data_IF_242786740351
#
_entry.id   IF_242786740351
#
_cell.length_a   1.000
_cell.length_b   1.000
_cell.length_c   1.000
_cell.angle_alpha   90.00
_cell.angle_beta   90.00
_cell.angle_gamma   90.00
#
_symmetry.space_group_name_H-M   'P 1'
#
loop_
_entity.id
_entity.type
_entity.pdbx_description
1 polymer ?
#
# COMPACT_ATOMS: atom_id res chain seq x y z
N UNK A 1 -13.48 15.59 14.78
CA UNK A 1 -13.51 16.96 15.14
C UNK A 1 -13.93 17.40 16.20
N UNK A 2 -15.19 17.42 16.68
CA UNK A 2 -16.07 17.72 17.87
C UNK A 2 -15.24 17.40 19.74
N UNK A 3 -14.45 16.38 19.33
CA UNK A 3 -14.09 16.19 20.86
C UNK A 3 -12.38 16.66 20.87
N UNK A 4 -11.82 17.21 19.85
CA UNK A 4 -10.51 17.60 19.59
C UNK A 4 -10.55 18.89 20.17
N UNK A 5 -8.65 18.84 20.98
CA UNK A 5 -8.41 20.07 22.12
C UNK A 5 -6.94 20.58 21.07
N UNK A 6 -6.74 21.89 21.99
CA UNK A 6 -5.29 22.11 21.54
C UNK A 6 -3.93 21.34 22.24
N UNK A 7 -3.18 21.24 21.38
CA UNK A 7 -2.15 20.05 21.50
C UNK A 7 -2.50 18.86 21.08
N UNK A 8 -3.40 18.43 20.51
CA UNK A 8 -3.88 17.13 20.20
C UNK A 8 -3.24 16.79 18.94
N UNK A 9 -3.21 15.57 18.93
CA UNK A 9 -2.34 14.54 17.64
C UNK A 9 -3.26 13.85 17.06
N UNK A 10 -3.82 13.65 15.69
CA UNK A 10 -4.38 12.80 15.33
C UNK A 10 -3.80 11.83 14.61
N UNK A 11 -3.74 10.36 14.49
CA UNK A 11 -2.75 9.94 13.64
C UNK A 11 -3.88 9.14 12.86
N UNK A 12 -3.69 9.04 11.66
CA UNK A 12 -4.32 7.92 10.69
C UNK A 12 -3.51 6.74 10.30
N UNK A 13 -4.28 5.75 10.05
CA UNK A 13 -3.66 4.85 9.99
C UNK A 13 -4.19 4.08 8.82
N UNK A 14 -4.93 4.04 8.37
CA UNK A 14 -5.99 3.64 7.14
C UNK A 14 -4.99 3.43 5.55
N UNK A 15 -4.97 2.95 4.40
CA UNK A 15 -4.39 2.79 3.47
C UNK A 15 -5.19 4.28 2.32
N UNK A 16 -3.98 4.87 2.07
CA UNK A 16 -4.79 6.32 1.53
C UNK A 16 -3.64 6.99 0.35
N UNK A 17 -4.12 7.67 -0.63
CA UNK A 17 -2.97 8.22 -1.48
C UNK A 17 -1.81 9.01 -1.09
N UNK A 18 -0.99 9.65 -1.79
CA UNK A 18 -0.40 10.32 -1.12
C UNK A 18 -0.96 11.83 -1.12
N UNK A 19 -0.76 12.18 0.32
CA UNK A 19 -1.60 13.55 0.54
C UNK A 19 -3.10 13.33 1.18
N UNK A 20 -3.31 12.42 1.07
CA UNK A 20 -4.89 12.16 1.32
C UNK A 20 -5.25 12.84 3.04
N UNK A 21 -4.34 12.74 4.00
CA UNK A 21 -4.38 13.05 5.56
C UNK A 21 -4.14 14.39 5.22
N UNK A 22 -3.58 15.17 5.07
CA UNK A 22 -3.14 16.57 4.67
C UNK A 22 -4.05 17.49 4.00
N UNK A 23 -4.86 17.06 2.90
CA UNK A 23 -5.62 17.24 1.55
C UNK A 23 -7.20 17.42 1.90
N UNK A 24 -7.41 16.23 2.19
CA UNK A 24 -8.65 15.92 2.96
C UNK A 24 -9.33 15.58 4.14
N UNK A 25 -8.38 14.98 4.83
CA UNK A 25 -8.92 14.81 6.26
C UNK A 25 -8.44 16.08 7.27
N UNK A 26 -7.41 16.69 7.13
CA UNK A 26 -7.10 18.00 8.19
C UNK A 26 -8.20 19.02 7.50
N UNK A 27 -8.92 19.17 6.51
CA UNK A 27 -9.97 20.24 6.43
C UNK A 27 -10.86 20.35 7.12
N UNK A 28 -11.52 18.93 7.29
CA UNK A 28 -12.39 18.25 7.36
C UNK A 28 -12.38 18.41 9.33
N UNK A 29 -10.91 18.22 9.55
CA UNK A 29 -10.90 18.64 11.23
C UNK A 29 -10.96 20.02 11.49
N UNK A 30 -10.69 20.84 10.55
CA UNK A 30 -10.51 21.98 11.10
C UNK A 30 -11.83 23.07 11.07
N UNK A 31 -12.73 22.73 9.78
CA UNK A 31 -13.82 22.61 10.41
C UNK A 31 -14.83 21.96 11.15
N UNK A 32 -14.89 21.31 11.66
CA UNK A 32 -15.41 20.80 12.85
C UNK A 32 -14.81 21.38 13.85
N UNK A 33 -13.82 21.50 14.38
CA UNK A 33 -13.42 21.79 15.77
C UNK A 33 -13.00 23.05 15.57
N UNK A 34 -13.22 23.86 14.32
CA UNK A 34 -12.62 25.52 15.03
C UNK A 34 -11.34 26.00 15.24
N UNK A 35 -10.47 24.72 15.21
CA UNK A 35 -8.85 24.88 15.75
C UNK A 35 -8.15 24.72 14.65
N UNK A 36 -6.88 25.59 14.63
CA UNK A 36 -5.80 25.15 13.00
C UNK A 36 -4.65 24.60 13.10
N UNK A 37 -4.87 23.51 12.03
CA UNK A 37 -4.01 23.13 11.83
C UNK A 37 -2.41 23.44 11.92
N UNK A 38 -1.55 22.97 12.92
CA UNK A 38 -0.08 22.76 12.88
C UNK A 38 0.48 24.57 13.86
N UNK A 39 -1.14 24.23 14.72
CA UNK A 39 -0.90 25.77 15.77
C UNK A 39 -1.74 24.94 16.76
N UNK A 40 -2.63 24.75 16.70
CA UNK A 40 -3.45 24.50 17.69
C UNK A 40 -3.60 22.72 17.82
N UNK A 41 -3.68 22.07 16.99
CA UNK A 41 -3.81 20.67 16.77
C UNK A 41 -2.62 19.90 15.84
N UNK A 42 -2.06 18.96 15.90
CA UNK A 42 -1.41 18.13 14.83
C UNK A 42 -1.68 16.98 14.19
N UNK A 43 -1.06 16.51 12.89
CA UNK A 43 -1.33 14.86 12.56
C UNK A 43 -0.28 13.98 12.56
N UNK A 44 -0.91 13.21 12.47
CA UNK A 44 0.57 11.72 12.19
C UNK A 44 -0.04 10.96 11.64
N UNK A 45 0.50 10.29 10.60
CA UNK A 45 0.05 8.60 9.62
C UNK A 45 1.18 7.81 10.03
N UNK A 46 0.84 6.68 10.62
CA UNK A 46 1.15 5.55 10.61
C UNK A 46 0.39 4.23 9.65
N UNK A 47 0.74 3.50 8.68
CA UNK A 47 0.09 2.80 7.99
C UNK A 47 0.16 1.32 8.81
N UNK A 48 -1.34 0.49 8.06
CA UNK A 48 -1.28 -1.04 8.99
C UNK A 48 -0.32 -1.55 7.92
N UNK A 49 0.24 -2.69 8.40
CA UNK A 49 0.57 -3.25 7.62
C UNK A 49 0.45 -4.86 7.90
N UNK A 50 -0.40 -5.52 8.42
CA UNK A 50 -1.14 -6.89 8.46
C UNK A 50 -1.68 -7.46 7.48
N UNK A 51 -0.99 -8.68 7.12
CA UNK A 51 -1.99 -9.63 6.69
C UNK A 51 -3.06 -10.32 7.10
N UNK A 52 -3.84 -10.11 7.32
CA UNK A 52 -5.56 -10.37 7.97
C UNK A 52 -4.98 -12.47 7.79
N UNK A 53 -5.09 -12.74 8.67
CA UNK A 53 -4.99 -14.26 9.24
C UNK A 53 -3.33 -14.93 9.13
N UNK A 54 -2.40 -13.95 9.15
CA UNK A 54 -0.85 -14.41 9.50
C UNK A 54 -0.77 -14.00 10.99
N UNK A 55 -0.47 -15.03 11.86
CA UNK A 55 0.00 -15.47 13.16
C UNK A 55 1.61 -14.95 13.07
N UNK A 56 2.05 -15.34 12.12
CA UNK A 56 3.89 -15.01 12.80
C UNK A 56 4.08 -13.57 12.41
N UNK A 57 3.55 -12.32 11.72
CA UNK A 57 4.13 -11.64 11.40
C UNK A 57 2.39 -10.29 11.98
N UNK A 58 2.17 -10.42 13.29
CA UNK A 58 1.70 -9.47 14.79
C UNK A 58 2.29 -7.72 14.25
N UNK A 59 0.95 -7.24 14.87
CA UNK A 59 1.30 -5.68 14.76
C UNK A 59 2.56 -5.56 15.40
N UNK A 60 2.99 -6.44 16.46
CA UNK A 60 4.64 -5.93 16.89
C UNK A 60 5.28 -6.13 16.75
N UNK A 61 5.56 -7.38 15.92
CA UNK A 61 6.44 -7.67 15.16
C UNK A 61 6.70 -7.82 13.36
N UNK A 62 5.95 -6.56 13.12
CA UNK A 62 6.24 -5.93 11.46
C UNK A 62 6.59 -4.60 11.98
N UNK A 63 7.99 -4.37 11.25
CA UNK A 63 8.62 -2.94 11.84
C UNK A 63 7.00 -1.84 11.27
N UNK A 64 7.21 -0.71 11.72
CA UNK A 64 5.86 0.58 11.61
C UNK A 64 6.60 1.34 11.34
N UNK A 65 5.98 1.98 9.94
CA UNK A 65 5.96 2.97 9.29
C UNK A 65 5.39 4.28 10.38
N UNK A 66 5.99 5.99 10.87
CA UNK A 66 5.54 6.64 11.38
C UNK A 66 6.28 7.55 10.65
N UNK A 67 5.25 8.66 10.92
CA UNK A 67 5.48 9.88 10.69
C UNK A 67 4.38 11.36 11.80
N UNK A 68 4.88 12.13 11.19
CA UNK A 68 4.16 12.98 12.02
C UNK A 68 3.79 15.04 10.85
N UNK A 69 3.26 15.92 11.36
CA UNK A 69 3.06 17.07 10.02
C UNK A 69 3.90 18.00 10.72
N UNK A 70 4.81 17.90 11.64
CA UNK A 70 5.75 18.63 11.86
C UNK A 70 7.46 17.38 12.37
N UNK A 71 8.21 18.03 12.42
CA UNK A 71 9.60 16.85 12.87
C UNK A 71 9.53 16.61 14.39
N UNK A 72 8.48 17.84 15.75
CA UNK A 72 8.33 17.57 16.95
C UNK A 72 7.41 16.41 17.14
N UNK A 73 6.24 16.51 16.14
CA UNK A 73 5.14 15.89 16.34
C UNK A 73 5.36 14.12 15.50
N UNK A 74 5.97 14.07 14.61
CA UNK A 74 6.99 12.86 14.33
C UNK A 74 7.70 12.22 15.21
N UNK A 75 8.50 12.67 15.82
CA UNK A 75 9.40 12.04 16.99
C UNK A 75 8.21 11.61 18.23
N UNK A 76 6.85 12.17 18.47
CA UNK A 76 5.82 11.65 19.32
C UNK A 76 5.26 10.62 19.09
N UNK A 77 5.25 10.62 17.79
CA UNK A 77 4.07 9.72 17.05
C UNK A 77 4.87 8.08 16.71
N UNK A 78 6.20 8.31 16.57
CA UNK A 78 7.62 7.48 16.35
C UNK A 78 7.89 6.69 18.29
N UNK A 79 7.77 7.86 19.14
CA UNK A 79 8.05 7.41 20.57
C UNK A 79 6.18 6.42 20.85
N UNK A 80 5.89 6.84 20.57
CA UNK A 80 4.45 6.12 21.10
C UNK A 80 4.52 4.86 19.86
N UNK A 81 4.46 4.37 18.71
CA UNK A 81 4.77 3.13 18.25
C UNK A 81 5.76 2.44 18.81
N UNK A 82 6.97 2.82 19.01
CA UNK A 82 8.41 2.39 19.92
C UNK A 82 7.41 1.88 21.13
N UNK A 83 6.91 2.05 21.77
CA UNK A 83 6.48 1.47 23.02
C UNK A 83 5.69 0.08 22.82
N UNK A 84 5.37 0.25 21.72
CA UNK A 84 4.64 -1.14 22.06
C UNK A 84 4.89 -2.20 20.60
N UNK A 85 5.59 -1.78 19.32
CA UNK A 85 6.04 -2.30 18.40
C UNK A 85 7.77 -2.53 18.40
N UNK A 86 7.37 -4.18 19.06
CA UNK A 86 8.96 -4.90 19.25
C UNK A 86 10.00 -4.59 18.32
N UNK A 87 9.12 -4.66 17.09
CA UNK A 87 10.23 -5.02 15.81
C UNK A 87 10.88 -3.35 15.41
N UNK A 88 10.39 -2.23 16.70
CA UNK A 88 11.26 -1.23 16.12
C UNK A 88 10.41 -0.69 14.80
N UNK A 89 10.69 0.70 14.45
CA UNK A 89 10.25 2.07 13.71
C UNK A 89 10.27 2.22 12.75
N UNK A 90 10.20 3.13 11.82
CA UNK A 90 10.67 3.91 11.04
C UNK A 90 10.51 5.42 10.50
N UNK A 91 10.88 6.06 10.95
CA UNK A 91 10.30 7.67 11.02
C UNK A 91 10.06 8.25 9.66
N UNK A 92 9.51 8.22 9.18
CA UNK A 92 9.49 8.85 7.73
C UNK A 92 9.41 10.44 7.87
N UNK A 93 9.96 11.14 7.00
CA UNK A 93 10.61 12.41 6.99
C UNK A 93 9.34 13.33 6.68
N UNK A 94 8.20 12.63 6.20
CA UNK A 94 6.25 13.64 5.87
C UNK A 94 5.68 12.82 5.87
N UNK A 95 4.21 13.16 5.91
CA UNK A 95 2.83 12.19 6.38
C UNK A 95 3.07 11.38 4.73
N UNK A 96 3.02 12.30 3.25
CA UNK A 96 3.09 12.23 2.28
C UNK A 96 3.94 10.97 1.67
N UNK A 97 5.11 10.62 2.36
CA UNK A 97 5.96 9.58 2.51
C UNK A 97 5.98 8.50 2.62
N UNK A 98 5.00 8.29 4.02
CA UNK A 98 4.82 7.36 4.83
C UNK A 98 3.79 7.04 4.40
N UNK A 99 2.67 7.71 3.74
CA UNK A 99 1.55 7.33 2.87
C UNK A 99 1.67 7.12 1.92
N UNK A 100 2.86 7.48 0.74
CA UNK A 100 3.52 6.68 -0.54
C UNK A 100 4.10 5.31 -0.01
N UNK A 101 4.73 5.17 1.08
CA UNK A 101 5.27 3.97 1.56
C UNK A 101 4.48 2.61 1.19
N UNK A 102 3.49 3.18 1.81
CA UNK A 102 2.17 1.91 1.97
C UNK A 102 1.85 1.14 0.73
N UNK A 103 1.16 2.17 -0.32
CA UNK A 103 0.52 2.27 -1.19
C UNK A 103 1.70 1.49 -2.36
N UNK A 104 2.68 1.92 -2.10
CA UNK A 104 3.61 1.19 -3.29
C UNK A 104 4.19 -0.54 -2.93
N UNK A 105 3.96 -0.69 -1.52
CA UNK A 105 4.07 -1.82 -1.37
C UNK A 105 3.20 -3.16 -2.21
N UNK A 106 1.48 -2.54 -2.27
CA UNK A 106 0.87 -3.87 -2.19
C UNK A 106 1.09 -3.07 -4.39
N UNK A 107 1.17 -2.14 -4.85
CA UNK A 107 1.14 -1.61 -6.31
C UNK A 107 2.39 -2.70 -6.98
N UNK A 108 3.33 -3.03 -6.01
CA UNK A 108 4.39 -3.53 -6.27
C UNK A 108 3.96 -4.96 -6.19
N UNK A 109 3.57 -5.54 -5.43
CA UNK A 109 2.98 -6.96 -5.69
C UNK A 109 1.63 -7.25 -6.55
N UNK A 110 0.95 -6.09 -6.84
CA UNK A 110 0.08 -6.33 -7.98
C UNK A 110 1.19 -6.13 -9.62
N UNK A 111 1.63 -5.40 -9.57
CA UNK A 111 2.75 -5.59 -10.61
C UNK A 111 3.44 -6.88 -11.14
N UNK A 112 4.08 -7.20 -9.97
CA UNK A 112 4.98 -8.62 -9.92
C UNK A 112 3.93 -9.91 -10.20
N UNK A 113 2.55 -9.74 -9.88
CA UNK A 113 1.70 -10.78 -9.84
C UNK A 113 1.46 -10.58 -11.66
N UNK A 114 0.82 -9.27 -11.91
CA UNK A 114 0.64 -9.67 -13.36
C UNK A 114 1.33 -10.09 -14.27
N UNK A 115 2.73 -9.04 -13.89
CA UNK A 115 3.51 -9.95 -14.70
C UNK A 115 4.11 -11.51 -15.28
N UNK A 116 3.94 -12.32 -14.03
CA UNK A 116 3.83 -13.72 -14.01
C UNK A 116 2.35 -14.49 -14.29
N UNK A 117 1.24 -13.94 -14.51
CA UNK A 117 -0.11 -13.54 -14.75
C UNK A 117 0.16 -14.15 -16.74
N UNK A 118 0.81 -13.05 -17.05
CA UNK A 118 1.25 -12.57 -18.27
C UNK A 118 2.30 -14.09 -19.26
N UNK A 119 2.95 -14.02 -18.23
CA UNK A 119 4.00 -15.30 -18.61
C UNK A 119 3.10 -16.60 -18.37
N UNK A 120 1.95 -16.63 -17.57
CA UNK A 120 1.25 -18.03 -17.72
C UNK A 120 0.35 -18.00 -19.40
N UNK A 121 0.04 -16.74 -19.42
CA UNK A 121 -1.40 -16.98 -20.78
C UNK A 121 0.21 -17.33 -21.95
N UNK A 122 1.11 -16.44 -22.18
CA UNK A 122 2.26 -16.74 -22.86
C UNK A 122 2.70 -18.01 -23.06
N UNK A 123 3.29 -19.07 -22.09
CA UNK A 123 3.66 -20.45 -21.96
C UNK A 123 2.36 -20.83 -22.25
N UNK A 124 1.43 -20.86 -22.18
CA UNK A 124 0.41 -21.71 -22.51
C UNK A 124 -0.12 -21.72 -23.52
N UNK A 125 0.35 -20.80 -24.76
CA UNK A 125 0.10 -20.72 -26.17
C UNK A 125 1.63 -21.29 -26.92
N UNK A 126 2.43 -21.50 -25.89
CA UNK A 126 3.52 -21.98 -26.18
C UNK A 126 3.44 -23.71 -26.20
N UNK A 127 2.86 -23.85 -25.09
CA UNK A 127 2.94 -25.54 -24.94
C UNK A 127 4.10 -25.79 -23.84
N UNK A 128 4.65 -24.58 -23.21
CA UNK A 128 5.45 -24.97 -21.95
C UNK A 128 4.45 -24.93 -20.86
N UNK A 129 4.99 -25.53 -19.76
CA UNK A 129 4.79 -25.52 -18.08
C UNK A 129 5.63 -24.49 -17.69
N UNK A 130 4.37 -23.18 -17.02
CA UNK A 130 4.82 -22.26 -16.34
C UNK A 130 5.27 -22.61 -15.55
N UNK A 131 5.37 -23.66 -14.58
CA UNK A 131 5.53 -23.90 -12.92
C UNK A 131 7.25 -24.33 -13.27
N UNK A 132 7.30 -25.35 -14.27
CA UNK A 132 8.45 -25.66 -15.05
C UNK A 132 9.91 -24.52 -15.13
N UNK A 133 9.38 -23.24 -16.18
CA UNK A 133 9.84 -22.01 -15.95
C UNK A 133 10.30 -21.40 -14.83
N UNK A 134 9.32 -21.29 -14.20
CA UNK A 134 9.60 -20.65 -12.66
C UNK A 134 10.89 -21.18 -11.76
N UNK A 135 10.15 -22.40 -12.04
CA UNK A 135 10.91 -22.89 -11.26
C UNK A 135 12.38 -23.02 -11.55
N UNK A 136 13.02 -22.80 -13.13
CA UNK A 136 14.13 -23.13 -13.10
C UNK A 136 14.96 -21.38 -12.96
N UNK A 137 13.96 -20.45 -13.35
CA UNK A 137 14.23 -19.23 -12.96
C UNK A 137 14.52 -18.69 -11.69
N UNK A 138 13.70 -19.36 -10.57
CA UNK A 138 13.67 -19.42 -9.14
C UNK A 138 15.55 -19.72 -8.95
N UNK A 139 16.07 -20.78 -9.56
CA UNK A 139 17.43 -20.79 -9.25
C UNK A 139 18.27 -19.65 -9.30
N UNK A 140 18.20 -18.84 -9.78
CA UNK A 140 18.87 -17.40 -9.57
C UNK A 140 18.65 -16.70 -8.36
N UNK A 141 19.65 -16.44 -7.81
CA UNK A 141 19.65 -16.14 -5.98
C UNK A 141 18.78 -14.74 -6.25
N UNK A 142 18.53 -13.56 -7.41
CA UNK A 142 17.81 -12.37 -7.24
C UNK A 142 16.58 -12.63 -7.75
N UNK A 143 15.94 -13.63 -8.19
CA UNK A 143 14.32 -13.78 -8.86
C UNK A 143 13.58 -14.11 -7.75
N UNK A 144 13.09 -13.22 -8.26
CA UNK A 144 11.76 -12.74 -6.56
C UNK A 144 10.75 -14.07 -7.20
N UNK A 145 9.99 -14.81 -5.97
CA UNK A 145 9.33 -16.11 -6.43
C UNK A 145 7.75 -15.73 -6.50
N UNK A 146 7.22 -14.52 -7.62
CA UNK A 146 5.95 -14.49 -7.90
C UNK A 146 5.59 -16.09 -8.31
N UNK A 147 3.98 -15.87 -7.87
CA UNK A 147 3.38 -17.32 -8.80
C UNK A 147 2.26 -16.77 -9.79
N UNK A 148 1.83 -17.55 -10.42
CA UNK A 148 0.19 -17.12 -11.04
C UNK A 148 -0.90 -17.14 -10.35
N UNK A 149 -1.93 -16.06 -10.30
CA UNK A 149 -2.90 -16.02 -9.44
C UNK A 149 -3.80 -15.21 -9.63
N UNK A 150 -4.90 -15.44 -8.75
CA UNK A 150 -5.97 -14.19 -8.85
C UNK A 150 -5.55 -12.93 -7.89
N UNK A 151 -5.67 -12.13 -8.25
CA UNK A 151 -5.91 -11.15 -7.39
C UNK A 151 -7.02 -10.14 -7.17
N UNK A 152 -7.40 -10.71 -5.21
CA UNK A 152 -8.60 -10.48 -4.72
C UNK A 152 -8.07 -9.93 -3.91
N UNK A 153 -9.25 -9.32 -3.30
CA UNK A 153 -9.19 -8.99 -2.05
C UNK A 153 -9.20 -7.32 -1.75
N UNK A 154 -9.61 -6.91 -0.67
CA UNK A 154 -9.53 -4.91 -0.64
C UNK A 154 -7.95 -4.39 -0.98
N UNK A 155 -6.53 -4.74 -0.44
CA UNK A 155 -6.09 -3.86 -0.49
C UNK A 155 -4.96 -4.26 -1.94
N UNK A 156 -5.38 -5.23 -2.02
CA UNK A 156 -3.62 -5.38 -3.43
C UNK A 156 -4.56 -4.48 -4.60
N UNK A 157 -5.63 -5.14 -5.22
CA UNK A 157 -6.66 -4.40 -6.21
C UNK A 157 -6.79 -3.48 -6.24
N UNK A 158 -7.22 -2.64 -4.75
CA UNK A 158 -7.67 -1.33 -5.35
C UNK A 158 -6.35 -0.19 -4.96
N UNK A 159 -5.18 -0.33 -3.92
CA UNK A 159 -5.17 0.47 -3.49
C UNK A 159 -3.47 1.39 -4.78
N UNK A 160 -3.44 0.64 -5.76
CA UNK A 160 -2.91 0.32 -7.35
C UNK A 160 -3.49 1.75 -7.92
N UNK A 161 -5.10 1.48 -7.91
CA UNK A 161 -5.74 2.97 -8.07
C UNK A 161 -6.12 4.24 -7.82
N UNK A 162 -5.73 4.17 -6.48
CA UNK A 162 -5.70 5.20 -5.47
C UNK A 162 -4.41 5.84 -5.53
N UNK A 163 -2.99 5.28 -6.08
CA UNK A 163 -2.13 6.18 -6.87
C UNK A 163 -1.99 6.47 -8.20
N UNK A 164 -2.48 5.46 -8.94
CA UNK A 164 -3.15 5.62 -10.96
C UNK A 164 -3.94 7.34 -10.65
N UNK A 165 -5.17 7.32 -9.85
CA UNK A 165 -6.46 8.42 -9.88
C UNK A 165 -5.10 9.54 -9.39
N UNK A 166 -4.38 9.66 -8.07
CA UNK A 166 -3.43 10.46 -8.11
C UNK A 166 -2.39 11.11 -8.86
N UNK A 167 -1.74 10.11 -9.71
CA UNK A 167 -0.97 10.10 -10.98
C UNK A 167 -1.62 11.20 -11.83
N UNK A 168 -2.74 10.69 -12.49
CA UNK A 168 -3.77 11.48 -13.16
C UNK A 168 -4.07 12.93 -13.37
N UNK A 169 -4.49 12.95 -11.93
CA UNK A 169 -4.87 14.43 -10.99
C UNK A 169 -3.33 15.30 -11.31
N UNK A 170 -2.40 15.07 -11.17
CA UNK A 170 -1.05 15.46 -11.53
C UNK A 170 -0.60 15.54 -13.64
N UNK A 171 -1.43 15.27 -13.73
CA UNK A 171 -1.13 14.92 -15.15
C UNK A 171 -0.57 13.86 -15.85
N UNK A 172 0.12 13.15 -15.00
CA UNK A 172 0.79 11.61 -15.80
C UNK A 172 -0.24 10.46 -15.31
N UNK A 173 -0.07 9.86 -16.93
CA UNK A 173 -0.71 8.66 -17.17
C UNK A 173 0.25 7.45 -16.58
N UNK A 174 0.03 6.42 -15.39
CA UNK A 174 0.73 5.62 -14.90
C UNK A 174 0.12 4.08 -15.34
N UNK A 175 1.26 4.10 -16.86
CA UNK A 175 1.13 3.07 -18.15
C UNK A 175 1.54 1.58 -17.46
N UNK A 176 2.21 1.29 -16.55
CA UNK A 176 2.65 -0.11 -15.75
C UNK A 176 1.85 -0.38 -14.59
N UNK A 177 1.37 0.97 -14.03
CA UNK A 177 0.68 0.34 -13.00
C UNK A 177 -1.01 0.24 -13.14
N UNK A 178 -1.40 0.88 -14.41
CA UNK A 178 -2.58 0.46 -15.39
C UNK A 178 -2.69 -1.01 -15.61
N UNK A 179 -1.61 -0.98 -16.51
CA UNK A 179 -1.49 -2.10 -17.55
C UNK A 179 -1.26 -3.28 -16.24
N UNK A 180 -0.45 -3.06 -15.22
CA UNK A 180 -0.63 -4.50 -14.05
C UNK A 180 -1.97 -4.79 -13.94
N UNK A 181 -2.87 -3.51 -13.44
CA UNK A 181 -4.10 -3.87 -13.48
C UNK A 181 -5.01 -4.75 -14.43
N UNK A 182 -4.78 -4.12 -15.27
CA UNK A 182 -5.82 -4.98 -16.48
C UNK A 182 -5.43 -6.33 -16.70
N UNK A 183 -4.20 -6.68 -16.63
CA UNK A 183 -3.74 -7.67 -16.51
C UNK A 183 -4.32 -9.14 -15.17
N UNK A 184 -4.40 -8.47 -14.38
CA UNK A 184 -5.08 -8.82 -13.43
C UNK A 184 -6.06 -9.10 -13.30
N UNK A 185 -7.38 -8.14 -13.84
CA UNK A 185 -8.50 -7.90 -13.47
C UNK A 185 -8.97 -8.83 -15.09
N UNK A 186 -8.12 -8.87 -15.90
CA UNK A 186 -8.47 -10.22 -16.91
C UNK A 186 -8.42 -11.45 -16.45
N UNK A 187 -8.08 -11.65 -15.30
CA UNK A 187 -7.26 -13.12 -15.00
C UNK A 187 -8.10 -14.23 -14.59
N UNK A 188 -9.32 -13.75 -13.91
CA UNK A 188 -10.77 -14.61 -13.52
C UNK A 188 -11.72 -14.97 -15.10
N UNK A 189 -11.61 -14.20 -16.01
CA UNK A 189 -12.42 -14.09 -17.11
C UNK A 189 -11.36 -15.57 -17.82
N UNK A 190 -10.14 -15.45 -18.12
CA UNK A 190 -9.31 -16.27 -19.02
C UNK A 190 -9.21 -17.86 -17.96
N UNK A 191 -9.26 -17.72 -16.92
CA UNK A 191 -8.93 -19.29 -16.15
C UNK A 191 -10.33 -20.07 -16.50
N UNK A 192 -11.62 -19.16 -16.24
CA UNK A 192 -13.24 -19.48 -16.58
C UNK A 192 -13.11 -19.80 -18.02
N UNK A 193 -12.66 -19.62 -18.76
CA UNK A 193 -12.41 -19.45 -20.51
C UNK A 193 -11.03 -21.11 -20.52
N UNK A 194 -10.16 -21.42 -20.03
CA UNK A 194 -9.49 -22.51 -19.76
C UNK A 194 -10.15 -23.63 -19.11
N UNK A 195 -10.68 -22.99 -18.44
CA UNK A 195 -11.70 -24.54 -17.81
C UNK A 195 -12.87 -25.12 -18.45
N UNK A 196 -13.06 -24.54 -19.17
CA UNK A 196 -14.79 -25.01 -20.48
C UNK A 196 -14.03 -25.71 -21.74
N UNK A 197 -12.58 -25.30 -22.05
CA UNK A 197 -12.10 -25.88 -22.77
C UNK A 197 -11.94 -27.27 -22.79
#
# INVERSE_FOLDING_TARGET
GSVLKKGDIVIYESTVYPGATEEDCIPVLEQVSGLKFNTDFYAGYSPERINPGDKEHTVEKILKVTSGSTPEVGIKVDDLYKSVIIAGTHLAPTIKVAEASKVIENSQRDINIAFVNELAKIFNLMDINTHDVLEAAGTKWNFLPFKPGLVGGHCIGVDPYYLAQKAQEFGYNPEIILAGRRMNDSMGEYVATEVVK
#
